data_IF_197428695099
#
_entry.id   IF_197428695099
#
_cell.length_a   1.000
_cell.length_b   1.000
_cell.length_c   1.000
_cell.angle_alpha   90.00
_cell.angle_beta   90.00
_cell.angle_gamma   90.00
#
_symmetry.space_group_name_H-M   'P 1'
#
loop_
_entity.id
_entity.type
_entity.pdbx_description
1 polymer ?
#
# COMPACT_ATOMS: atom_id res chain seq x y z
N UNK A 1 -41.26 -62.38 -1.87
CA UNK A 1 -40.88 -62.61 -3.10
C UNK A 1 -40.94 -61.40 -4.43
N UNK A 2 -40.52 -60.21 -4.74
CA UNK A 2 -41.30 -58.84 -5.56
C UNK A 2 -41.50 -59.28 -6.85
N UNK A 3 -42.53 -58.86 -7.23
CA UNK A 3 -42.77 -58.13 -8.54
C UNK A 3 -43.01 -56.78 -8.85
N UNK A 4 -42.71 -56.16 -10.18
CA UNK A 4 -42.98 -54.64 -10.25
C UNK A 4 -42.16 -53.85 -9.63
N UNK A 5 -41.15 -52.47 -10.28
CA UNK A 5 -42.02 -51.90 -11.09
C UNK A 5 -41.25 -51.09 -12.36
N UNK A 6 -40.99 -51.23 -13.71
CA UNK A 6 -40.43 -49.60 -14.06
C UNK A 6 -41.23 -49.12 -14.80
N UNK A 7 -40.55 -47.78 -14.79
CA UNK A 7 -41.10 -46.58 -15.18
C UNK A 7 -40.82 -45.03 -15.46
N UNK A 8 -40.79 -44.15 -16.10
CA UNK A 8 -40.27 -43.84 -17.07
C UNK A 8 -39.04 -43.21 -17.32
N UNK A 9 -38.56 -42.46 -18.70
CA UNK A 9 -37.68 -41.44 -19.06
C UNK A 9 -38.00 -39.69 -18.44
N UNK A 10 -37.14 -39.22 -18.03
CA UNK A 10 -37.21 -37.56 -18.04
C UNK A 10 -36.71 -37.41 -18.94
N UNK A 11 -37.57 -37.09 -20.32
CA UNK A 11 -37.38 -35.90 -20.90
C UNK A 11 -37.83 -34.59 -20.15
N UNK A 12 -36.74 -33.79 -20.27
CA UNK A 12 -36.85 -32.26 -19.18
C UNK A 12 -35.82 -31.43 -20.54
N UNK A 13 -36.53 -30.69 -20.65
CA UNK A 13 -35.80 -29.62 -22.16
C UNK A 13 -35.22 -28.53 -21.04
N UNK A 14 -33.95 -28.43 -21.97
CA UNK A 14 -32.89 -27.51 -20.92
C UNK A 14 -33.43 -25.98 -20.80
N UNK A 15 -32.90 -25.45 -19.86
CA UNK A 15 -32.56 -24.75 -19.85
C UNK A 15 -31.16 -24.32 -18.82
N UNK A 16 -30.44 -24.20 -19.81
CA UNK A 16 -28.87 -24.04 -19.44
C UNK A 16 -28.94 -22.84 -19.20
N UNK A 17 -29.24 -21.78 -18.17
CA UNK A 17 -28.73 -21.00 -17.93
C UNK A 17 -26.84 -20.83 -17.73
N UNK A 18 -27.13 -19.82 -18.65
CA UNK A 18 -25.09 -19.66 -18.82
C UNK A 18 -25.11 -19.01 -17.57
N UNK A 19 -24.70 -19.66 -16.59
CA UNK A 19 -24.28 -18.63 -15.58
C UNK A 19 -22.67 -18.57 -16.26
N UNK A 20 -22.80 -16.95 -16.73
CA UNK A 20 -21.45 -16.27 -16.97
C UNK A 20 -20.94 -16.06 -15.28
N UNK A 21 -20.00 -16.80 -15.06
CA UNK A 21 -18.95 -16.66 -13.79
C UNK A 21 -17.88 -15.36 -14.38
N UNK A 22 -18.35 -14.50 -13.97
CA UNK A 22 -17.61 -13.13 -13.88
C UNK A 22 -16.46 -13.77 -13.19
N UNK A 23 -15.21 -13.80 -13.64
CA UNK A 23 -13.76 -13.81 -13.21
C UNK A 23 -13.21 -13.14 -12.50
N UNK A 24 -13.11 -13.17 -11.22
CA UNK A 24 -12.32 -11.49 -10.53
C UNK A 24 -10.87 -11.64 -11.55
N UNK A 25 -11.23 -10.89 -12.05
CA UNK A 25 -9.26 -10.81 -12.47
C UNK A 25 -8.34 -10.74 -11.57
N UNK A 26 -7.13 -11.69 -11.16
CA UNK A 26 -6.36 -11.13 -10.26
C UNK A 26 -6.06 -9.51 -10.17
N UNK A 27 -6.54 -8.86 -9.21
CA UNK A 27 -6.09 -7.45 -8.75
C UNK A 27 -4.78 -7.65 -8.71
N UNK A 28 -3.80 -7.02 -9.67
CA UNK A 28 -2.39 -7.20 -9.93
C UNK A 28 -2.18 -6.47 -8.94
N UNK A 29 -1.21 -7.00 -7.34
CA UNK A 29 -0.88 -6.12 -6.47
C UNK A 29 0.20 -5.34 -6.91
N UNK A 30 0.01 -4.39 -6.60
CA UNK A 30 1.04 -3.28 -6.83
C UNK A 30 1.08 -2.44 -5.31
N UNK A 31 2.07 -3.02 -4.70
CA UNK A 31 1.95 -2.63 -2.92
C UNK A 31 3.80 -2.24 -2.86
N UNK A 32 3.05 -1.85 -1.54
CA UNK A 32 4.64 -1.69 -0.87
C UNK A 32 4.70 -2.44 -0.03
N UNK A 33 6.24 -3.32 -0.42
CA UNK A 33 6.56 -4.83 -0.03
C UNK A 33 7.01 -4.14 1.50
N UNK A 34 8.17 -3.13 1.83
CA UNK A 34 8.96 -3.01 2.83
C UNK A 34 8.92 -1.64 3.08
N UNK A 35 9.35 -1.22 4.30
CA UNK A 35 9.58 0.37 5.01
C UNK A 35 10.45 -0.03 6.11
N UNK A 36 11.56 1.00 6.45
CA UNK A 36 12.68 0.88 7.49
C UNK A 36 12.92 2.03 7.90
N UNK A 37 13.05 3.01 9.43
CA UNK A 37 12.94 3.74 9.81
C UNK A 37 14.19 3.33 9.90
N UNK A 38 15.38 4.21 10.60
CA UNK A 38 17.04 3.79 10.90
C UNK A 38 16.87 5.91 11.62
N UNK A 39 16.60 5.74 12.81
CA UNK A 39 16.45 6.90 13.68
C UNK A 39 18.08 7.23 13.69
N UNK A 40 18.69 6.56 13.82
CA UNK A 40 20.54 6.93 14.12
C UNK A 40 20.85 7.84 12.84
N UNK A 41 20.87 6.97 11.80
CA UNK A 41 21.08 7.78 10.63
C UNK A 41 19.78 9.25 10.17
N UNK A 42 19.03 8.61 10.57
CA UNK A 42 17.34 9.49 10.05
C UNK A 42 17.42 9.24 8.70
N UNK A 43 17.31 8.08 7.98
CA UNK A 43 16.67 7.26 6.83
C UNK A 43 15.67 7.10 7.11
N UNK A 44 14.58 6.97 6.03
CA UNK A 44 13.51 6.04 5.92
C UNK A 44 13.68 5.85 4.36
N UNK A 45 13.46 4.25 4.49
CA UNK A 45 14.04 3.49 3.23
C UNK A 45 12.79 2.75 3.06
N UNK A 46 11.76 2.71 1.51
CA UNK A 46 10.91 2.00 1.29
C UNK A 46 10.78 1.60 0.03
N UNK A 47 10.80 0.30 -0.19
CA UNK A 47 10.70 -0.35 -1.28
C UNK A 47 9.13 -1.05 -1.75
N UNK A 48 8.80 -1.02 -3.38
CA UNK A 48 7.83 -1.33 -4.62
C UNK A 48 8.26 -2.82 -4.74
N UNK A 49 6.83 -3.02 -5.01
CA UNK A 49 6.78 -4.49 -6.26
C UNK A 49 6.86 -4.32 -7.38
N UNK A 50 6.43 -2.76 -7.87
CA UNK A 50 6.44 -2.30 -9.37
C UNK A 50 7.19 -0.26 -9.10
N UNK A 51 7.28 -0.62 -10.21
CA UNK A 51 7.85 0.89 -10.30
C UNK A 51 7.59 1.95 -10.32
N UNK A 52 7.87 2.97 -9.58
CA UNK A 52 7.20 4.46 -9.22
C UNK A 52 8.13 5.50 -9.04
N UNK A 53 7.58 6.50 -9.57
CA UNK A 53 8.22 7.79 -8.96
C UNK A 53 7.25 8.42 -7.98
N UNK A 54 8.06 8.27 -6.59
CA UNK A 54 7.10 9.19 -5.57
C UNK A 54 6.72 10.91 -5.67
N UNK A 55 6.12 11.45 -5.35
CA UNK A 55 5.44 12.29 -4.66
C UNK A 55 6.09 13.03 -3.50
N UNK A 56 6.66 13.36 -3.42
CA UNK A 56 7.59 14.02 -1.96
C UNK A 56 6.80 15.56 -1.38
N UNK A 57 6.06 15.55 -0.17
CA UNK A 57 5.73 16.62 0.19
C UNK A 57 6.14 17.05 1.86
N UNK A 58 6.38 17.99 2.36
CA UNK A 58 6.55 18.98 3.49
C UNK A 58 5.14 19.38 4.01
N UNK A 59 4.52 19.10 4.87
CA UNK A 59 3.09 19.20 5.27
C UNK A 59 3.48 20.08 7.25
N UNK A 60 2.87 21.18 7.26
CA UNK A 60 2.76 21.86 8.54
C UNK A 60 1.57 21.74 9.48
N UNK A 61 1.32 21.25 10.59
CA UNK A 61 0.65 21.53 11.43
C UNK A 61 -0.09 20.32 11.63
N UNK A 62 0.21 18.91 12.17
CA UNK A 62 1.96 18.54 12.45
C UNK A 62 2.61 18.48 11.36
N UNK A 63 3.63 18.67 11.79
CA UNK A 63 5.00 18.57 10.51
C UNK A 63 5.05 17.33 10.23
N UNK A 64 4.97 16.72 8.70
CA UNK A 64 4.66 15.92 8.42
C UNK A 64 5.18 15.62 7.02
N UNK A 65 6.18 14.37 6.31
CA UNK A 65 6.52 13.93 5.18
C UNK A 65 5.59 13.32 5.04
N UNK A 66 5.25 13.78 3.57
CA UNK A 66 4.17 12.76 2.98
C UNK A 66 4.72 12.41 1.70
N UNK A 67 4.60 10.73 1.22
CA UNK A 67 5.31 10.42 0.14
C UNK A 67 3.68 9.64 -0.61
N UNK A 68 3.24 10.20 -1.93
CA UNK A 68 2.42 9.79 -2.75
C UNK A 68 3.01 8.58 -3.52
N UNK A 69 2.21 7.49 -3.74
CA UNK A 69 3.13 6.56 -4.52
C UNK A 69 1.55 5.93 -5.44
N UNK A 70 1.56 6.81 -6.96
CA UNK A 70 0.54 6.73 -7.85
C UNK A 70 1.01 5.18 -8.68
N UNK A 71 -0.19 4.64 -8.55
CA UNK A 71 -0.04 3.19 -9.33
C UNK A 71 -0.24 2.11 -8.06
N UNK A 72 0.05 2.31 -6.75
CA UNK A 72 -0.12 1.70 -5.74
C UNK A 72 -0.99 1.19 -5.23
N UNK A 73 -1.86 0.18 -4.80
CA UNK A 73 -2.98 -0.27 -4.10
C UNK A 73 -2.11 -0.95 -2.64
N UNK A 74 -2.64 -0.10 -1.53
CA UNK A 74 -2.51 -0.97 -0.48
C UNK A 74 -3.57 -1.87 -0.13
N UNK A 75 -2.63 -3.53 -0.01
CA UNK A 75 -3.45 -4.72 0.61
C UNK A 75 -3.77 -4.44 1.57
N UNK A 76 -2.92 -4.22 2.53
CA UNK A 76 -2.60 -4.00 4.39
C UNK A 76 -2.04 -2.09 4.64
N UNK A 77 -2.58 -1.66 5.22
CA UNK A 77 -2.76 -0.96 5.22
C UNK A 77 -1.73 -0.89 6.94
N UNK A 78 -0.79 0.32 7.29
CA UNK A 78 0.28 -0.19 8.21
C UNK A 78 0.14 1.41 9.18
N UNK A 79 0.33 1.18 10.40
CA UNK A 79 0.68 2.30 11.21
C UNK A 79 1.68 1.83 12.22
N UNK A 80 2.48 2.66 12.33
CA UNK A 80 3.37 2.23 13.46
C UNK A 80 3.75 3.31 14.18
N UNK A 81 3.65 3.89 15.53
CA UNK A 81 4.33 4.61 16.18
C UNK A 81 5.77 4.17 16.71
N UNK A 82 6.40 5.50 16.46
CA UNK A 82 7.43 5.31 17.01
C UNK A 82 8.34 6.38 18.09
N UNK A 83 8.72 5.60 19.54
CA UNK A 83 9.21 6.48 20.89
C UNK A 83 10.68 6.99 20.30
N UNK A 84 11.48 6.40 19.07
CA UNK A 84 13.02 6.77 19.29
C UNK A 84 13.57 7.87 17.89
N UNK A 85 14.06 8.69 18.14
CA UNK A 85 14.47 9.37 16.89
C UNK A 85 13.49 10.81 16.80
N UNK A 86 13.78 11.38 15.04
CA UNK A 86 12.26 12.35 15.19
C UNK A 86 10.92 12.01 14.56
N UNK A 87 10.81 11.01 14.38
CA UNK A 87 9.49 10.61 13.94
C UNK A 87 8.40 10.09 15.19
N UNK A 88 7.35 10.49 15.24
CA UNK A 88 6.02 10.32 16.12
C UNK A 88 5.40 8.62 15.65
N UNK A 89 5.31 9.08 14.42
CA UNK A 89 4.63 8.01 13.77
C UNK A 89 5.31 7.75 12.04
N UNK A 90 4.86 6.55 11.64
CA UNK A 90 4.53 6.11 10.33
C UNK A 90 3.41 5.45 9.66
N UNK A 91 2.51 6.07 9.18
CA UNK A 91 1.29 5.59 8.39
C UNK A 91 1.70 5.15 6.86
N UNK A 92 1.15 4.24 6.17
CA UNK A 92 0.77 3.34 4.97
C UNK A 92 -0.13 3.06 4.81
N UNK A 93 -1.08 3.93 4.28
CA UNK A 93 -2.86 3.19 3.45
C UNK A 93 -2.83 3.77 1.98
N UNK A 94 -3.78 3.79 1.91
CA UNK A 94 -4.55 4.65 0.07
C UNK A 94 -5.28 5.86 0.78
N UNK A 95 -4.51 6.56 -0.02
CA UNK A 95 -5.09 7.92 0.20
C UNK A 95 -6.45 8.16 -0.90
N UNK A 96 -5.95 7.01 -2.19
CA UNK A 96 -7.18 7.90 -3.15
C UNK A 96 -7.34 6.80 -3.57
N UNK A 97 -8.32 6.20 -4.59
CA UNK A 97 -7.67 5.16 -5.52
C UNK A 97 -6.75 4.87 -6.87
N UNK A 98 -5.97 4.13 -6.88
CA UNK A 98 -4.60 4.24 -7.63
C UNK A 98 -3.84 4.83 -6.77
N UNK A 99 -3.61 5.18 -5.11
CA UNK A 99 -2.75 6.30 -5.19
C UNK A 99 -2.52 5.52 -3.42
N UNK A 100 -1.43 5.54 -3.25
CA UNK A 100 -0.86 4.77 -2.04
C UNK A 100 -0.35 6.34 -1.33
N UNK A 101 -0.32 6.06 -0.07
CA UNK A 101 0.06 7.27 0.81
C UNK A 101 1.17 6.75 1.84
N UNK A 102 2.26 7.32 1.89
CA UNK A 102 3.41 7.17 3.38
C UNK A 102 3.15 8.88 4.09
N UNK A 103 3.12 8.22 5.25
CA UNK A 103 3.03 9.82 6.40
C UNK A 103 4.47 9.59 7.34
N UNK A 104 4.92 10.03 7.21
CA UNK A 104 6.15 10.88 8.47
C UNK A 104 5.88 11.43 9.14
N UNK A 105 4.92 11.55 10.07
CA UNK A 105 4.64 12.50 11.31
C UNK A 105 5.66 12.53 11.95
N UNK A 106 6.60 13.59 12.31
CA UNK A 106 7.12 14.33 13.03
C UNK A 106 6.96 14.82 14.44
N UNK A 107 7.93 14.77 15.38
CA UNK A 107 7.73 14.67 16.84
C UNK A 107 7.56 16.47 17.13
N UNK A 108 6.70 17.14 18.00
CA UNK A 108 6.24 18.41 17.99
C UNK A 108 7.95 19.26 18.00
N UNK A 109 8.74 18.75 18.53
CA UNK A 109 10.39 19.54 19.18
C UNK A 109 11.34 19.07 17.65
N UNK A 110 10.67 18.66 16.19
CA UNK A 110 11.30 18.79 15.01
C UNK A 110 10.69 18.99 14.06
N UNK A 111 11.29 19.88 13.42
CA UNK A 111 10.53 20.64 12.22
C UNK A 111 11.57 20.90 11.12
N UNK A 112 11.71 20.18 10.60
CA UNK A 112 12.88 20.01 9.13
C UNK A 112 11.86 21.14 8.27
N UNK A 113 13.03 22.02 7.21
CA UNK A 113 12.77 22.42 6.23
C UNK A 113 12.35 21.94 5.04
N UNK A 114 11.62 21.91 3.76
CA UNK A 114 11.46 21.31 2.94
C UNK A 114 12.76 21.20 1.97
N UNK A 115 13.64 22.37 2.27
CA UNK A 115 14.82 21.85 1.37
C UNK A 115 15.49 21.70 1.84
N UNK A 116 15.60 20.57 2.78
CA UNK A 116 16.63 20.05 3.71
C UNK A 116 16.41 18.26 3.42
N UNK A 117 15.11 18.28 3.01
CA UNK A 117 14.46 17.02 3.00
C UNK A 117 15.27 16.41 1.42
N UNK A 118 16.10 14.70 1.57
CA UNK A 118 16.31 14.65 0.26
C UNK A 118 15.78 13.43 -0.01
N UNK A 119 15.09 12.96 -1.15
CA UNK A 119 13.90 12.04 -1.28
C UNK A 119 14.96 11.37 -2.93
N UNK A 120 15.71 10.27 -2.51
CA UNK A 120 16.73 9.67 -3.66
C UNK A 120 15.81 8.26 -3.98
N UNK A 121 16.14 7.62 -5.35
CA UNK A 121 15.76 6.40 -5.57
C UNK A 121 17.17 6.11 -6.13
N UNK A 122 17.00 4.91 -4.98
CA UNK A 122 18.46 3.95 -5.62
C UNK A 122 17.95 3.28 -6.36
N UNK A 123 16.91 2.96 -7.42
CA UNK A 123 16.10 2.64 -7.74
C UNK A 123 14.59 2.83 -8.43
N UNK A 124 13.76 2.52 -9.41
CA UNK A 124 12.21 2.90 -9.65
C UNK A 124 11.52 2.24 -8.57
N UNK A 125 12.22 1.14 -7.69
CA UNK A 125 11.27 0.42 -6.93
C UNK A 125 12.13 0.80 -5.35
N UNK A 126 13.42 1.29 -5.02
CA UNK A 126 13.92 1.67 -4.02
C UNK A 126 14.11 2.73 -3.42
N UNK A 127 13.14 3.02 -2.48
CA UNK A 127 13.45 4.39 -2.22
C UNK A 127 13.94 4.95 -1.42
N UNK A 128 15.02 6.02 -0.81
CA UNK A 128 15.61 6.36 0.43
C UNK A 128 14.70 7.94 0.50
N UNK A 129 14.08 8.47 1.95
CA UNK A 129 13.93 9.92 2.54
C UNK A 129 15.48 9.64 3.27
N UNK A 130 16.42 10.96 2.92
CA UNK A 130 16.83 11.37 4.03
C UNK A 130 16.29 13.00 5.01
N UNK A 131 16.63 12.47 6.02
CA UNK A 131 16.25 13.62 7.09
C UNK A 131 17.19 14.32 7.80
N UNK A 132 17.12 15.82 7.76
CA UNK A 132 18.30 16.68 8.20
C UNK A 132 18.43 16.39 9.54
N UNK A 133 19.72 15.92 9.95
CA UNK A 133 20.59 15.86 11.75
C UNK A 133 19.78 17.15 12.28
N UNK A 134 19.17 17.15 13.45
CA UNK A 134 19.28 18.54 13.84
C UNK A 134 20.43 18.75 14.90
#
# INVERSE_FOLDING_TARGET
>A
MQRYQSWPGVVGAGLVAMAATVSPLPAQANAVDAYKFDAAKGTFEFRTDTDVIPKAMLLQNPTRVVLDLPGIQVKNPRKEQNSSGPLKEIRLGQFEPGTARIVLEFKPDYQPTAGQMNVRGISYRNWVLEMPRN
#
